data_IF_624022584444
#
_entry.id   IF_624022584444
#
_cell.length_a   1.000
_cell.length_b   1.000
_cell.length_c   1.000
_cell.angle_alpha   90.00
_cell.angle_beta   90.00
_cell.angle_gamma   90.00
#
_symmetry.space_group_name_H-M   'P 1'
#
loop_
_entity.id
_entity.type
_entity.pdbx_description
1 polymer ?
#
# COMPACT_ATOMS: atom_id res chain seq x y z
N UNK A 1 -11.27 -18.31 -20.11
CA UNK A 1 -10.11 -16.48 -20.24
C UNK A 1 -11.20 -15.14 -20.10
N UNK A 2 -11.78 -14.83 -19.57
CA UNK A 2 -12.54 -13.64 -18.68
C UNK A 2 -11.82 -12.88 -17.86
N UNK A 3 -11.03 -11.85 -19.07
CA UNK A 3 -10.48 -10.79 -18.44
C UNK A 3 -11.34 -9.63 -17.57
N UNK A 4 -11.91 -10.20 -16.07
CA UNK A 4 -12.67 -9.53 -15.57
C UNK A 4 -12.06 -8.11 -15.39
N UNK A 5 -12.73 -7.08 -16.31
CA UNK A 5 -12.08 -5.77 -15.85
C UNK A 5 -12.38 -5.67 -14.76
N UNK A 6 -11.48 -5.44 -13.42
CA UNK A 6 -11.92 -5.08 -12.15
C UNK A 6 -12.59 -3.17 -12.82
N UNK A 7 -13.28 -3.06 -12.02
CA UNK A 7 -14.10 -1.48 -12.59
C UNK A 7 -13.17 -0.43 -11.97
N UNK A 8 -12.41 -0.42 -12.77
CA UNK A 8 -11.30 0.83 -12.40
C UNK A 8 -11.59 1.86 -12.72
N UNK A 9 -12.84 2.75 -12.86
CA UNK A 9 -13.39 4.06 -13.29
C UNK A 9 -12.96 5.02 -12.97
N UNK A 10 -12.46 4.64 -11.40
CA UNK A 10 -12.12 5.88 -10.69
C UNK A 10 -10.81 5.92 -10.34
N UNK A 11 -9.88 4.46 -10.94
CA UNK A 11 -8.73 5.17 -10.84
C UNK A 11 -8.10 6.17 -11.35
N UNK A 12 -6.46 6.53 -10.69
CA UNK A 12 -6.05 7.49 -11.73
C UNK A 12 -5.20 6.93 -12.99
N UNK A 13 -5.37 7.28 -13.69
CA UNK A 13 -5.02 6.86 -15.12
C UNK A 13 -3.08 6.45 -15.31
N UNK A 14 -2.59 7.41 -14.09
CA UNK A 14 -1.12 6.60 -13.95
C UNK A 14 -1.16 5.22 -13.16
N UNK A 15 -2.07 4.95 -12.37
CA UNK A 15 -2.11 3.80 -11.56
C UNK A 15 -2.48 2.59 -12.47
N UNK A 16 -3.52 3.13 -13.33
CA UNK A 16 -4.21 1.84 -14.43
C UNK A 16 -2.65 1.94 -15.47
N UNK A 17 -1.87 2.68 -15.90
CA UNK A 17 -0.70 2.39 -16.83
C UNK A 17 0.30 2.20 -16.19
N UNK A 18 0.71 2.01 -15.26
CA UNK A 18 1.39 1.14 -14.37
C UNK A 18 1.36 -0.18 -13.95
N UNK A 19 -0.33 -0.53 -13.99
CA UNK A 19 -0.48 -2.11 -13.78
C UNK A 19 -0.65 -2.44 -14.94
N UNK A 20 -1.01 -1.66 -16.00
CA UNK A 20 -0.71 -2.70 -17.34
C UNK A 20 0.36 -2.82 -18.12
N UNK A 21 1.35 -1.96 -17.79
CA UNK A 21 2.75 -1.89 -17.84
C UNK A 21 3.53 -3.27 -16.90
N UNK A 22 3.01 -3.25 -15.78
CA UNK A 22 3.66 -4.62 -14.87
C UNK A 22 2.80 -6.24 -15.89
N UNK A 23 1.64 -6.04 -16.27
CA UNK A 23 1.20 -7.13 -16.63
C UNK A 23 1.65 -7.16 -18.14
N UNK A 24 1.53 -6.94 -18.91
CA UNK A 24 2.11 -6.55 -20.14
C UNK A 24 3.51 -7.38 -20.40
N UNK A 25 4.88 -6.55 -19.21
CA UNK A 25 5.87 -7.10 -19.49
C UNK A 25 6.15 -8.38 -18.96
N UNK A 26 4.89 -9.09 -18.59
CA UNK A 26 4.31 -10.23 -17.77
C UNK A 26 4.88 -10.27 -16.13
N UNK A 27 4.40 -10.89 -15.52
CA UNK A 27 4.55 -11.31 -14.23
C UNK A 27 5.71 -12.48 -13.79
N UNK A 28 7.15 -11.90 -13.66
CA UNK A 28 8.56 -12.70 -13.25
C UNK A 28 7.91 -13.99 -12.15
N UNK A 29 8.42 -15.03 -12.32
CA UNK A 29 8.67 -15.46 -10.89
C UNK A 29 9.58 -14.61 -9.54
N UNK A 30 9.04 -14.51 -8.48
CA UNK A 30 9.77 -13.85 -7.22
C UNK A 30 9.98 -14.40 -5.88
N UNK A 31 10.93 -14.68 -5.82
CA UNK A 31 11.34 -15.03 -4.55
C UNK A 31 10.43 -14.26 -3.39
N UNK A 32 9.62 -15.43 -2.22
CA UNK A 32 9.13 -15.23 -1.44
C UNK A 32 9.35 -15.22 -0.21
N UNK A 33 10.87 -16.06 -0.11
CA UNK A 33 11.40 -16.21 1.26
C UNK A 33 12.87 -15.15 0.95
N UNK A 34 13.47 -15.08 2.17
CA UNK A 34 14.54 -14.30 2.37
C UNK A 34 15.67 -14.92 3.81
N UNK A 35 16.17 -14.48 3.48
CA UNK A 35 17.98 -15.28 4.14
C UNK A 35 17.94 -14.28 5.24
N UNK A 36 17.39 -14.56 6.66
CA UNK A 36 17.04 -13.36 7.88
C UNK A 36 16.83 -14.11 9.12
N UNK A 37 17.84 -13.95 9.96
CA UNK A 37 17.21 -14.59 11.38
C UNK A 37 15.87 -13.68 12.32
N UNK A 38 15.59 -12.69 11.39
CA UNK A 38 13.71 -12.22 12.28
C UNK A 38 12.71 -12.30 10.72
N UNK A 39 11.68 -12.48 11.52
CA UNK A 39 10.51 -12.18 10.19
C UNK A 39 9.85 -13.45 10.38
N UNK A 40 8.91 -13.66 9.85
CA UNK A 40 8.00 -14.67 10.26
C UNK A 40 8.07 -15.81 9.07
N UNK A 41 8.29 -17.18 10.20
CA UNK A 41 8.87 -18.55 9.41
C UNK A 41 7.52 -18.89 8.62
N UNK A 42 8.43 -19.81 7.36
CA UNK A 42 7.53 -20.28 6.68
C UNK A 42 6.91 -21.72 6.99
N UNK A 43 5.81 -21.52 7.28
CA UNK A 43 5.17 -23.25 7.28
C UNK A 43 5.37 -24.62 6.26
N UNK A 44 7.18 -24.22 5.83
CA UNK A 44 7.45 -25.41 4.48
C UNK A 44 8.46 -26.52 5.32
N UNK A 45 8.23 -27.32 4.98
CA UNK A 45 9.55 -28.29 5.16
C UNK A 45 10.78 -28.04 4.76
N UNK A 46 12.25 -28.31 5.18
CA UNK A 46 13.33 -27.54 4.92
C UNK A 46 13.39 -25.81 4.37
N UNK A 47 13.13 -25.30 5.21
CA UNK A 47 13.20 -23.48 5.38
C UNK A 47 13.97 -23.02 6.74
N UNK A 48 14.50 -23.53 7.08
CA UNK A 48 15.47 -23.32 7.90
C UNK A 48 16.04 -22.17 7.83
N UNK A 49 16.44 -21.12 8.74
CA UNK A 49 16.93 -19.73 8.46
C UNK A 49 16.45 -19.07 7.27
N UNK A 50 15.30 -19.02 7.04
CA UNK A 50 14.04 -18.26 5.95
C UNK A 50 12.99 -17.94 6.49
N UNK A 51 12.71 -17.01 6.22
CA UNK A 51 11.63 -15.91 6.84
C UNK A 51 10.73 -15.63 5.38
N UNK A 52 9.62 -15.36 5.24
CA UNK A 52 8.72 -14.94 4.52
C UNK A 52 9.36 -13.40 3.93
N UNK A 53 8.87 -13.21 2.36
CA UNK A 53 9.12 -12.09 2.43
C UNK A 53 8.39 -11.09 2.56
N UNK A 54 8.97 -9.79 3.76
CA UNK A 54 8.48 -8.96 4.20
C UNK A 54 7.15 -7.95 3.52
N UNK A 55 7.38 -8.21 2.08
CA UNK A 55 5.91 -7.09 0.90
C UNK A 55 5.17 -8.18 0.81
N UNK A 56 5.12 -9.58 1.06
CA UNK A 56 3.95 -10.37 0.80
C UNK A 56 3.44 -10.68 2.46
N UNK A 57 3.51 -10.07 3.48
CA UNK A 57 2.69 -10.17 4.76
C UNK A 57 2.50 -8.78 5.24
N UNK A 58 3.38 -7.64 5.35
CA UNK A 58 2.89 -6.56 5.28
C UNK A 58 1.33 -5.72 4.90
N UNK A 59 0.71 -6.13 3.65
CA UNK A 59 -0.57 -6.08 3.69
C UNK A 59 -1.08 -6.59 4.25
N UNK A 60 -1.09 -7.82 4.88
CA UNK A 60 -1.85 -8.55 6.18
C UNK A 60 -1.83 -7.53 7.47
N UNK A 61 -0.99 -6.68 7.30
CA UNK A 61 -0.83 -5.95 8.91
C UNK A 61 -2.22 -5.30 8.77
N UNK A 62 -2.93 -4.62 7.49
CA UNK A 62 -3.99 -3.73 7.26
C UNK A 62 -4.89 -4.58 8.14
N UNK A 63 -5.62 -5.84 7.92
CA UNK A 63 -6.22 -7.34 8.48
C UNK A 63 -6.16 -7.04 9.98
N UNK A 64 -4.90 -7.17 10.43
CA UNK A 64 -4.58 -7.74 11.44
C UNK A 64 -4.55 -6.74 12.80
N UNK A 65 -4.52 -5.00 11.94
CA UNK A 65 -4.69 -3.82 12.99
C UNK A 65 -6.13 -3.73 13.07
N UNK A 66 -6.99 -4.08 11.77
CA UNK A 66 -8.27 -3.65 12.09
C UNK A 66 -9.07 -4.80 13.28
N UNK A 67 -8.23 -6.18 13.06
CA UNK A 67 -8.91 -7.10 13.87
C UNK A 67 -8.76 -6.68 15.52
N UNK A 68 -7.43 -6.43 15.68
CA UNK A 68 -6.67 -5.40 17.09
C UNK A 68 -8.01 -4.40 17.45
N UNK A 69 -8.33 -3.51 16.64
CA UNK A 69 -9.02 -2.51 17.20
C UNK A 69 -10.36 -3.01 17.25
N UNK A 70 -10.85 -3.91 16.00
CA UNK A 70 -12.18 -4.33 16.33
C UNK A 70 -12.57 -5.17 17.63
N UNK A 71 -11.40 -5.51 18.34
CA UNK A 71 -11.27 -6.21 19.25
C UNK A 71 -11.80 -5.37 20.31
N UNK A 72 -10.70 -4.31 20.83
CA UNK A 72 -11.03 -3.43 21.59
C UNK A 72 -12.33 -2.32 21.77
N UNK A 73 -12.50 -2.24 20.48
CA UNK A 73 -14.15 -1.45 20.42
C UNK A 73 -15.30 -2.44 20.34
N UNK A 74 -15.35 -3.93 20.55
CA UNK A 74 -16.26 -4.42 20.52
C UNK A 74 -16.98 -5.10 19.29
N UNK A 75 -16.45 -5.21 18.33
CA UNK A 75 -16.90 -4.66 17.21
C UNK A 75 -16.53 -5.98 16.22
N UNK A 76 -17.17 -6.53 15.03
CA UNK A 76 -16.66 -7.49 14.14
C UNK A 76 -15.98 -7.21 12.88
N UNK A 77 -14.58 -7.46 12.69
CA UNK A 77 -13.45 -7.11 11.57
C UNK A 77 -14.10 -7.38 10.53
N UNK A 78 -14.67 -8.79 10.11
CA UNK A 78 -15.11 -9.19 9.12
C UNK A 78 -16.16 -8.21 8.63
N UNK A 79 -16.70 -7.49 9.28
CA UNK A 79 -17.66 -6.42 9.11
C UNK A 79 -16.94 -5.29 7.73
N UNK A 80 -15.72 -5.46 7.99
CA UNK A 80 -14.81 -4.37 7.52
C UNK A 80 -13.91 -4.93 6.22
N UNK A 81 -14.33 -6.24 6.04
CA UNK A 81 -13.50 -6.89 5.26
C UNK A 81 -13.78 -8.24 4.50
N UNK A 82 -15.16 -8.53 4.63
CA UNK A 82 -15.86 -9.42 3.95
C UNK A 82 -17.36 -9.23 3.66
N UNK A 83 -17.10 -7.76 4.14
CA UNK A 83 -18.94 -7.02 3.65
C UNK A 83 -19.06 -6.60 2.36
N UNK A 84 -19.89 -7.00 1.20
CA UNK A 84 -19.81 -6.34 -0.34
C UNK A 84 -19.95 -4.94 -0.04
N UNK A 85 -21.06 -4.38 0.86
CA UNK A 85 -21.55 -3.08 1.51
C UNK A 85 -20.42 -1.79 1.56
N UNK A 86 -19.40 -2.67 2.17
CA UNK A 86 -17.63 -2.16 2.51
C UNK A 86 -17.07 -1.63 1.32
N UNK A 87 -16.56 -0.16 1.47
CA UNK A 87 -15.30 -0.21 0.44
C UNK A 87 -13.81 0.06 0.84
N UNK A 88 -12.77 -0.65 0.12
CA UNK A 88 -11.72 -0.87 0.59
C UNK A 88 -10.72 0.44 -0.33
N UNK A 89 -10.50 1.14 0.55
CA UNK A 89 -9.19 2.17 -0.47
C UNK A 89 -8.39 2.39 0.00
N UNK A 90 -6.90 2.67 -0.64
CA UNK A 90 -5.82 2.45 -0.27
C UNK A 90 -4.96 3.64 -0.55
N UNK A 91 -4.77 4.24 0.22
CA UNK A 91 -3.67 5.72 0.16
C UNK A 91 -2.37 5.30 -0.11
N UNK A 92 -1.70 5.58 -0.70
CA UNK A 92 -0.16 4.82 -0.90
C UNK A 92 0.80 6.15 -1.86
N UNK A 93 1.98 5.68 -1.35
CA UNK A 93 2.95 6.13 -2.79
C UNK A 93 3.20 5.23 -3.80
N UNK A 94 3.39 5.68 -5.04
CA UNK A 94 3.78 5.38 -5.97
C UNK A 94 4.57 3.66 -6.07
N UNK A 95 5.12 3.70 -5.11
CA UNK A 95 6.21 2.48 -5.35
C UNK A 95 5.42 1.39 -4.61
N UNK A 96 4.79 1.83 -4.28
CA UNK A 96 3.58 0.68 -3.52
C UNK A 96 2.85 -0.21 -4.40
N UNK A 97 2.32 0.67 -5.75
CA UNK A 97 1.22 0.42 -6.33
C UNK A 97 1.43 -1.15 -7.21
N UNK A 98 2.56 -1.93 -7.23
CA UNK A 98 2.36 -3.25 -7.35
C UNK A 98 1.64 -4.10 -6.81
N UNK A 99 1.78 -3.64 -5.48
CA UNK A 99 1.72 -4.50 -4.26
C UNK A 99 0.23 -4.22 -3.66
N UNK A 100 -0.26 -3.14 -4.09
CA UNK A 100 -1.85 -2.83 -3.47
C UNK A 100 -2.46 -3.18 -4.58
N UNK A 101 -2.31 -3.24 -5.90
CA UNK A 101 -3.13 -3.01 -7.19
C UNK A 101 -2.95 -4.68 -7.99
N UNK A 102 -2.18 -5.27 -7.44
CA UNK A 102 -1.47 -6.48 -8.51
C UNK A 102 -1.51 -7.85 -7.31
N UNK A 103 -0.49 -7.83 -6.52
CA UNK A 103 -0.32 -8.56 -5.40
C UNK A 103 -0.97 -9.18 -4.49
N UNK A 104 -1.55 -8.44 -3.52
CA UNK A 104 -2.37 -7.87 -2.07
C UNK A 104 -3.86 -8.38 -2.44
N UNK A 105 -4.76 -8.05 -3.93
CA UNK A 105 -6.05 -8.28 -4.62
C UNK A 105 -5.83 -9.66 -4.81
N UNK A 106 -4.57 -10.65 -5.36
CA UNK A 106 -4.52 -11.39 -5.91
C UNK A 106 -4.29 -12.98 -4.48
N UNK A 107 -3.73 -12.58 -3.35
CA UNK A 107 -3.76 -12.82 -1.96
C UNK A 107 -5.03 -13.28 -1.62
N UNK A 108 -6.04 -11.68 -1.45
CA UNK A 108 -7.24 -11.61 -1.06
C UNK A 108 -8.45 -12.37 -1.52
N UNK A 109 -8.05 -12.42 -3.26
CA UNK A 109 -8.67 -13.58 -4.13
C UNK A 109 -8.34 -15.24 -3.84
N UNK A 110 -7.28 -15.36 -3.39
CA UNK A 110 -7.14 -16.78 -3.67
C UNK A 110 -7.39 -17.32 -1.93
N UNK A 111 -7.45 -16.18 -0.74
CA UNK A 111 -7.76 -16.62 0.22
C UNK A 111 -9.53 -17.03 0.06
N UNK A 112 -10.03 -15.72 -0.84
CA UNK A 112 -11.40 -16.09 -0.49
C UNK A 112 -12.21 -15.11 0.25
N UNK A 113 -13.16 -14.82 0.00
CA UNK A 113 -14.60 -14.13 0.71
C UNK A 113 -14.09 -12.50 1.49
N UNK A 114 -12.94 -12.06 0.84
CA UNK A 114 -12.41 -10.64 1.17
C UNK A 114 -12.56 -9.64 0.04
N UNK A 115 -13.34 -9.02 0.43
CA UNK A 115 -13.67 -7.87 -0.29
C UNK A 115 -12.09 -7.20 -0.94
N UNK A 116 -12.16 -6.45 -2.50
CA UNK A 116 -10.87 -5.74 -3.26
C UNK A 116 -10.88 -4.64 -3.06
N UNK A 117 -9.74 -4.20 -3.22
CA UNK A 117 -9.58 -2.56 -3.50
C UNK A 117 -10.74 -2.28 -4.29
N UNK A 118 -11.61 -1.28 -3.98
CA UNK A 118 -12.56 -0.02 -4.88
C UNK A 118 -11.69 0.73 -5.45
N UNK A 119 -10.80 1.46 -4.94
CA UNK A 119 -10.06 2.45 -5.30
C UNK A 119 -8.41 2.48 -4.64
N UNK A 120 -7.44 3.08 -5.62
CA UNK A 120 -5.85 3.11 -5.21
C UNK A 120 -5.64 4.31 -5.23
N UNK A 121 -5.50 5.37 -4.60
CA UNK A 121 -5.11 6.79 -4.46
C UNK A 121 -3.42 6.92 -3.82
N UNK A 122 -3.08 6.83 -5.84
CA UNK A 122 -1.48 6.77 -5.41
C UNK A 122 -0.50 8.54 -5.30
N UNK A 123 -0.05 8.93 -4.35
CA UNK A 123 0.87 9.98 -5.02
C UNK A 123 2.09 9.77 -5.18
N UNK A 124 2.72 10.95 -6.05
CA UNK A 124 3.95 11.10 -6.68
C UNK A 124 5.04 10.79 -5.36
N UNK A 125 6.08 11.07 -5.62
CA UNK A 125 7.35 11.71 -4.72
C UNK A 125 7.38 12.77 -5.19
N UNK A 126 7.44 13.32 -3.34
CA UNK A 126 7.76 14.68 -3.16
C UNK A 126 9.61 14.73 -3.16
N UNK A 127 9.30 15.47 -4.22
CA UNK A 127 11.04 15.73 -4.72
C UNK A 127 11.47 17.34 -3.72
N UNK A 128 12.61 17.67 -3.65
CA UNK A 128 13.52 18.79 -3.31
C UNK A 128 14.28 19.20 -4.86
N UNK A 129 14.15 20.45 -5.12
CA UNK A 129 14.88 20.94 -5.81
C UNK A 129 15.41 19.58 -7.36
N UNK A 130 14.34 19.53 -7.63
CA UNK A 130 14.08 18.43 -8.59
C UNK A 130 14.66 16.52 -7.88
N UNK A 131 14.86 16.41 -6.94
CA UNK A 131 15.79 15.32 -6.58
C UNK A 131 14.72 14.72 -5.35
N UNK A 132 14.85 13.39 -5.36
CA UNK A 132 14.05 12.66 -4.53
C UNK A 132 14.45 13.21 -2.92
N UNK A 133 13.15 13.58 -1.86
CA UNK A 133 13.58 13.63 -0.42
C UNK A 133 14.04 12.18 -0.35
N UNK A 134 15.36 12.43 0.87
CA UNK A 134 15.81 11.15 1.37
C UNK A 134 17.02 11.39 2.98
N UNK A 135 16.10 10.53 3.49
CA UNK A 135 16.42 10.76 5.27
C UNK A 135 17.71 10.09 4.99
N UNK A 136 18.26 9.06 4.82
CA UNK A 136 19.66 8.73 4.79
C UNK A 136 20.74 9.45 4.01
N UNK A 137 20.24 10.46 3.22
CA UNK A 137 21.29 11.51 2.57
C UNK A 137 21.26 13.13 2.95
N UNK A 138 20.45 13.26 4.07
CA UNK A 138 20.17 14.33 4.88
C UNK A 138 19.61 15.42 3.61
N UNK A 139 18.75 14.77 2.77
CA UNK A 139 18.31 15.79 1.67
C UNK A 139 16.26 15.83 2.05
N UNK A 140 16.41 16.50 2.73
CA UNK A 140 14.64 16.55 3.29
C UNK A 140 15.13 17.94 4.09
N UNK A 141 13.10 18.55 3.91
CA UNK A 141 12.93 19.61 4.69
C UNK A 141 12.54 18.97 5.79
N UNK A 142 12.74 19.08 7.12
CA UNK A 142 12.06 18.34 8.29
C UNK A 142 10.68 19.17 9.08
N UNK A 143 10.12 18.45 9.44
CA UNK A 143 8.69 18.85 9.81
C UNK A 143 9.02 19.98 10.86
N UNK A 144 10.17 19.44 12.11
CA UNK A 144 10.24 20.11 13.42
C UNK A 144 11.12 21.51 13.14
N UNK A 145 11.87 21.51 11.99
CA UNK A 145 12.67 22.48 11.92
C UNK A 145 11.93 23.52 10.60
N UNK A 146 10.45 23.19 9.92
CA UNK A 146 9.90 23.71 9.22
C UNK A 146 9.11 25.07 10.28
N UNK A 147 8.17 23.69 11.17
CA UNK A 147 7.75 24.50 12.19
C UNK A 147 8.58 25.26 13.48
N UNK A 148 9.78 25.43 13.06
CA UNK A 148 10.58 26.44 14.18
C UNK A 148 10.84 28.14 13.42
N UNK A 149 11.19 27.58 11.96
CA UNK A 149 11.61 28.58 10.85
C UNK A 149 10.24 29.19 10.33
N UNK A 150 9.02 28.99 10.50
CA UNK A 150 7.53 29.08 9.84
C UNK A 150 6.29 28.87 10.90
N UNK A 151 5.84 30.12 11.64
CA UNK A 151 4.71 29.66 11.85
C UNK A 151 3.56 29.11 11.71
N UNK A 152 2.71 28.47 12.84
CA UNK A 152 1.61 27.28 12.61
C UNK A 152 0.43 27.91 11.28
N UNK A 153 0.51 29.29 11.24
CA UNK A 153 -0.74 29.61 10.49
C UNK A 153 0.14 29.35 8.87
N UNK A 154 1.49 28.98 8.84
CA UNK A 154 1.92 29.34 7.26
C UNK A 154 1.32 27.25 6.79
N UNK A 155 0.93 26.89 7.86
CA UNK A 155 0.92 25.54 7.19
C UNK A 155 -0.55 24.99 7.08
N UNK A 156 -1.36 26.08 7.58
CA UNK A 156 -3.03 26.24 7.04
C UNK A 156 -3.08 26.95 6.04
N UNK A 157 -2.32 27.85 5.73
CA UNK A 157 -2.78 28.76 4.89
C UNK A 157 -1.82 28.31 3.48
N UNK A 158 -1.07 27.40 3.31
CA UNK A 158 -0.27 26.60 2.52
C UNK A 158 -1.44 25.99 1.32
N UNK A 159 -1.65 25.85 -0.24
CA UNK A 159 -2.99 25.37 -0.94
C UNK A 159 -2.71 24.05 -0.89
N UNK A 160 -3.58 23.19 -0.73
CA UNK A 160 -3.81 21.75 -0.43
C UNK A 160 -3.44 21.54 -2.04
N UNK A 161 -3.09 20.29 -2.51
CA UNK A 161 -3.08 19.66 -3.73
C UNK A 161 -4.56 19.90 -4.74
N UNK A 162 -5.41 19.74 -3.47
CA UNK A 162 -7.14 19.91 -3.96
C UNK A 162 -7.50 21.09 -4.40
N UNK A 163 -6.58 22.46 -4.09
CA UNK A 163 -7.37 23.44 -4.43
C UNK A 163 -6.79 23.75 -5.44
N UNK A 164 -6.11 23.30 -6.36
CA UNK A 164 -5.49 23.55 -7.32
C UNK A 164 -6.52 22.84 -8.90
N UNK A 165 -7.55 22.55 -8.80
CA UNK A 165 -8.72 22.46 -9.69
C UNK A 165 -9.17 23.22 -10.28
#
# INVERSE_FOLDING_TARGET
NEKKKHDSKDWKSQVISQCNSWIDNGLNERAMTRDLDWGVKLPIKNTDGKVLYVWLDAPIGYISSTKAWAKEKNKNWKDYWMNDETELIHFIGKDNIVFHCIIFPILLKIHGNYILPKNVPSNEFLNLEGRKISTSKNWAIWLHEFQKDFKDCLLYTSPSPRDNR
#
